data_IF_472661313013
#
_entry.id   IF_472661313013
#
_cell.length_a   1.000
_cell.length_b   1.000
_cell.length_c   1.000
_cell.angle_alpha   90.00
_cell.angle_beta   90.00
_cell.angle_gamma   90.00
#
_symmetry.space_group_name_H-M   'P 1'
#
loop_
_entity.id
_entity.type
_entity.pdbx_description
1 polymer ?
#
# COMPACT_ATOMS: atom_id res chain seq x y z
N UNK A 1 0.43 6.30 -18.28
CA UNK A 1 1.62 6.31 -17.21
C UNK A 1 1.15 6.27 -15.50
N UNK A 2 1.11 7.53 -15.70
CA UNK A 2 0.87 8.27 -14.16
C UNK A 2 -0.11 7.57 -13.51
N UNK A 3 -1.54 7.63 -14.83
CA UNK A 3 -2.86 7.60 -13.79
C UNK A 3 -2.91 6.73 -14.04
N UNK A 4 -2.85 5.07 -14.18
CA UNK A 4 -2.50 4.01 -13.56
C UNK A 4 -1.91 4.05 -12.62
N UNK A 5 -0.90 4.75 -12.60
CA UNK A 5 -0.05 4.09 -11.15
C UNK A 5 -1.28 4.88 -9.67
N UNK A 6 -1.75 6.12 -10.30
CA UNK A 6 -2.46 6.56 -9.04
C UNK A 6 -4.14 5.87 -8.94
N UNK A 7 -4.65 5.29 -9.75
CA UNK A 7 -5.48 3.65 -9.53
C UNK A 7 -5.32 3.06 -9.19
N UNK A 8 -3.75 2.08 -8.92
CA UNK A 8 -3.31 1.14 -8.76
C UNK A 8 -2.97 1.83 -7.10
N UNK A 9 -2.30 3.09 -6.70
CA UNK A 9 -2.71 3.34 -5.17
C UNK A 9 -3.60 3.35 -4.96
N UNK A 10 -5.05 3.94 -5.49
CA UNK A 10 -6.37 3.97 -4.81
C UNK A 10 -7.03 2.76 -4.76
N UNK A 11 -6.14 1.67 -5.31
CA UNK A 11 -6.60 0.28 -5.39
C UNK A 11 -5.89 -0.40 -3.60
N UNK A 12 -4.80 -0.10 -3.77
CA UNK A 12 -4.13 -0.52 -2.56
C UNK A 12 -4.48 0.12 -1.54
N UNK A 13 -5.04 1.42 -1.32
CA UNK A 13 -5.59 2.36 -0.20
C UNK A 13 -6.92 1.22 0.13
N UNK A 14 -7.80 1.06 -0.51
CA UNK A 14 -8.96 0.80 -0.52
C UNK A 14 -8.83 -0.95 0.32
N UNK A 15 -8.26 -1.64 -0.23
CA UNK A 15 -7.50 -2.71 0.20
C UNK A 15 -6.96 -2.68 1.75
N UNK A 16 -5.94 -1.94 1.49
CA UNK A 16 -5.38 -2.00 2.90
C UNK A 16 -6.57 -1.90 3.79
N UNK A 17 -7.15 -0.67 3.68
CA UNK A 17 -8.20 -0.14 5.03
C UNK A 17 -9.39 -1.20 5.07
N UNK A 18 -9.94 -1.88 4.17
CA UNK A 18 -10.45 -3.17 3.96
C UNK A 18 -9.70 -4.26 4.94
N UNK A 19 -8.65 -4.43 4.75
CA UNK A 19 -8.32 -5.35 5.51
C UNK A 19 -8.12 -4.88 6.97
N UNK A 20 -7.34 -4.03 7.32
CA UNK A 20 -7.33 -2.88 8.38
C UNK A 20 -8.63 -3.64 9.50
N UNK A 21 -9.36 -3.07 8.64
CA UNK A 21 -11.17 -2.95 8.95
C UNK A 21 -11.53 -4.61 9.56
N UNK A 22 -11.56 -5.23 8.66
CA UNK A 22 -11.66 -6.84 9.18
C UNK A 22 -10.91 -7.45 10.26
N UNK A 23 -9.78 -7.11 10.00
CA UNK A 23 -8.99 -7.57 11.13
C UNK A 23 -9.15 -6.89 12.91
N UNK A 24 -9.70 -5.93 12.68
CA UNK A 24 -10.07 -5.12 13.97
C UNK A 24 -10.00 -5.52 15.18
N UNK A 25 -11.13 -6.49 14.98
CA UNK A 25 -11.62 -7.41 16.25
C UNK A 25 -11.10 -8.69 16.28
N UNK A 26 -9.67 -9.13 15.41
CA UNK A 26 -9.15 -10.14 15.25
C UNK A 26 -7.52 -10.29 16.11
N UNK A 27 -7.81 -10.83 17.37
CA UNK A 27 -6.45 -10.95 18.13
C UNK A 27 -5.55 -12.09 17.68
N UNK A 28 -3.81 -10.97 17.54
CA UNK A 28 -2.78 -10.95 17.06
C UNK A 28 -2.72 -9.93 15.69
N UNK A 29 -3.48 -9.87 15.46
CA UNK A 29 -3.75 -8.87 13.97
C UNK A 29 -2.78 -7.03 14.43
N UNK A 30 -2.50 -7.22 14.99
CA UNK A 30 -2.31 -5.57 15.85
C UNK A 30 -1.22 -4.97 15.26
N UNK A 31 0.23 -5.49 14.09
CA UNK A 31 0.86 -5.57 13.32
C UNK A 31 0.44 -5.55 11.65
N UNK A 32 -0.35 -6.13 11.33
CA UNK A 32 -1.32 -6.27 10.14
C UNK A 32 -2.23 -5.17 9.85
N UNK A 33 -2.56 -4.37 11.21
CA UNK A 33 -3.64 -3.64 11.24
C UNK A 33 -2.63 -2.08 11.02
N UNK A 34 -1.77 -2.53 11.75
CA UNK A 34 -0.66 -1.02 11.64
C UNK A 34 -0.16 -1.00 10.52
N UNK A 35 0.61 -1.80 9.73
CA UNK A 35 1.09 -1.72 8.39
C UNK A 35 0.06 -1.92 7.17
N UNK A 36 -1.17 -1.90 8.13
CA UNK A 36 -1.87 -1.80 6.37
C UNK A 36 -2.33 0.12 6.78
N UNK A 37 -2.79 0.84 7.85
CA UNK A 37 -2.51 1.53 7.71
C UNK A 37 -1.10 2.67 7.58
N UNK A 38 -0.27 2.24 7.87
CA UNK A 38 1.22 3.12 7.11
C UNK A 38 1.34 2.94 5.88
N UNK A 39 0.65 1.88 4.75
CA UNK A 39 0.26 1.43 3.62
C UNK A 39 -0.41 2.74 3.00
N UNK A 40 -2.04 2.94 3.94
CA UNK A 40 -2.77 3.90 3.30
C UNK A 40 -1.94 5.71 3.42
N UNK A 41 -1.33 5.55 4.43
CA UNK A 41 -1.12 6.82 4.45
C UNK A 41 0.06 7.45 3.32
N UNK A 42 1.03 6.16 3.26
CA UNK A 42 2.56 6.01 2.28
C UNK A 42 1.62 6.70 0.96
N UNK A 43 0.79 5.69 0.61
CA UNK A 43 0.08 5.48 -0.99
C UNK A 43 -0.50 6.77 -0.93
N UNK A 44 -1.30 7.35 -0.25
CA UNK A 44 -2.39 8.77 -0.33
C UNK A 44 -1.00 9.61 -1.03
N UNK A 45 0.10 9.64 0.06
CA UNK A 45 0.96 10.62 0.04
C UNK A 45 1.86 10.75 -0.87
N UNK A 46 1.88 9.58 -1.87
CA UNK A 46 2.66 9.35 -2.72
C UNK A 46 1.77 9.79 -3.68
N UNK A 47 0.91 9.50 -3.69
CA UNK A 47 -0.05 9.79 -4.86
C UNK A 47 -0.82 11.53 -5.25
N UNK A 48 -0.11 12.02 -3.92
CA UNK A 48 -0.45 13.36 -3.86
C UNK A 48 1.12 13.80 -4.67
N UNK A 49 2.07 13.71 -4.21
CA UNK A 49 3.31 13.87 -4.82
C UNK A 49 3.74 13.49 -6.15
N UNK A 50 2.84 12.71 -6.83
CA UNK A 50 2.92 12.53 -8.59
C UNK A 50 1.76 13.39 -8.87
N UNK A 51 0.60 13.44 -8.45
CA UNK A 51 0.02 14.87 -8.91
C UNK A 51 0.39 15.53 -9.28
N UNK A 52 1.05 16.33 -7.98
CA UNK A 52 2.07 17.67 -8.14
C UNK A 52 3.14 18.05 -8.58
N UNK A 53 3.61 16.95 -9.37
CA UNK A 53 4.93 16.67 -9.77
C UNK A 53 5.91 17.38 -9.04
N UNK A 54 6.26 17.14 -7.40
CA UNK A 54 6.45 17.91 -6.64
C UNK A 54 8.19 17.02 -6.83
N UNK A 55 8.98 17.91 -6.29
CA UNK A 55 10.35 17.60 -6.52
C UNK A 55 10.61 16.43 -5.07
N UNK A 56 9.74 15.97 -4.39
CA UNK A 56 9.87 15.14 -3.62
C UNK A 56 9.47 13.60 -4.16
N UNK A 57 8.87 13.97 -4.95
CA UNK A 57 7.92 12.58 -5.41
C UNK A 57 8.95 11.38 -5.04
N UNK A 58 10.54 11.31 -5.82
CA UNK A 58 11.20 10.31 -5.65
C UNK A 58 11.33 9.49 -3.94
N UNK A 59 11.44 10.20 -2.87
CA UNK A 59 10.90 9.98 -1.55
C UNK A 59 10.08 9.02 -1.38
N UNK A 60 8.71 10.24 -1.97
CA UNK A 60 7.53 9.52 -1.72
C UNK A 60 7.52 8.00 -2.16
N UNK A 61 8.09 7.94 -3.57
CA UNK A 61 7.90 6.67 -3.95
C UNK A 61 8.32 5.37 -3.62
N UNK A 62 9.74 5.79 -3.08
CA UNK A 62 10.60 4.94 -2.13
C UNK A 62 9.90 4.58 -0.74
N UNK A 63 9.21 5.04 -0.07
CA UNK A 63 8.52 4.97 1.16
C UNK A 63 7.37 4.28 0.78
N UNK A 64 6.64 4.57 -0.23
CA UNK A 64 5.60 3.69 -0.96
C UNK A 64 5.83 2.74 -0.85
N UNK A 65 6.83 2.07 -1.45
CA UNK A 65 7.76 0.63 -2.19
C UNK A 65 7.54 -0.16 -0.60
N UNK A 66 8.13 0.61 -0.14
CA UNK A 66 8.73 -0.24 1.26
C UNK A 66 7.82 -0.59 2.08
N UNK A 67 6.47 0.57 2.30
CA UNK A 67 5.41 0.22 3.02
C UNK A 67 4.37 -0.34 2.54
N UNK A 68 4.36 -0.23 1.42
CA UNK A 68 3.63 -1.80 0.67
C UNK A 68 4.75 -3.36 0.76
N UNK A 69 5.45 -3.13 0.82
CA UNK A 69 6.51 -4.23 0.76
C UNK A 69 6.30 -4.98 2.37
N UNK A 70 6.44 -4.59 3.16
CA UNK A 70 6.03 -4.39 4.35
C UNK A 70 4.51 -5.11 4.43
N UNK A 71 3.61 -4.33 4.26
CA UNK A 71 2.31 -4.82 4.52
C UNK A 71 1.99 -5.97 3.87
N UNK A 72 2.77 -6.15 2.40
CA UNK A 72 2.42 -7.39 1.50
C UNK A 72 3.04 -8.74 2.57
N UNK A 73 4.17 -8.75 3.17
CA UNK A 73 4.84 -9.68 3.62
C UNK A 73 4.46 -9.74 4.96
N UNK A 74 3.55 -9.17 5.70
CA UNK A 74 3.00 -9.08 7.08
C UNK A 74 1.74 -10.06 6.53
N UNK A 75 0.51 -9.49 5.51
CA UNK A 75 -0.31 -10.24 4.72
C UNK A 75 -0.25 -11.34 4.39
N UNK A 76 0.56 -11.69 4.04
CA UNK A 76 1.04 -13.07 3.75
C UNK A 76 1.06 -14.63 4.80
N UNK A 77 1.19 -13.73 5.77
CA UNK A 77 1.39 -14.67 6.93
C UNK A 77 -0.01 -15.08 7.29
N UNK A 78 -0.76 -14.38 6.96
CA UNK A 78 -2.21 -14.54 7.83
C UNK A 78 -3.53 -15.05 6.46
N UNK A 79 -3.98 -15.89 7.16
CA UNK A 79 -4.99 -17.25 5.63
C UNK A 79 -6.42 -16.48 5.78
N UNK A 80 -6.73 -14.98 5.66
CA UNK A 80 -7.45 -15.01 5.47
C UNK A 80 -7.93 -13.78 4.01
N UNK A 81 -9.13 -13.65 3.30
CA UNK A 81 -9.05 -13.18 2.05
C UNK A 81 -8.94 -12.03 2.01
N UNK A 82 -9.09 -11.02 3.10
CA UNK A 82 -8.99 -9.75 3.50
C UNK A 82 -7.30 -9.55 3.07
N UNK A 83 -6.46 -10.47 3.59
CA UNK A 83 -5.29 -10.43 3.95
C UNK A 83 -4.62 -10.80 2.51
N UNK A 84 -4.45 -11.47 1.87
CA UNK A 84 -4.67 -11.93 0.79
C UNK A 84 -4.76 -10.70 -0.96
N UNK A 85 -5.62 -10.35 -0.85
CA UNK A 85 -6.35 -9.08 -1.68
C UNK A 85 -5.41 -7.81 -1.02
N UNK A 86 -5.33 -7.41 0.07
CA UNK A 86 -4.43 -6.64 0.11
C UNK A 86 -3.03 -6.74 0.03
N UNK A 87 -2.45 -7.94 0.09
CA UNK A 87 -1.32 -8.41 -0.16
C UNK A 87 -0.82 -8.38 -1.70
N UNK A 88 -1.98 -8.81 -2.16
CA UNK A 88 -2.18 -8.50 -4.38
C UNK A 88 -1.79 -7.21 -4.28
N UNK A 89 -2.48 -6.26 -3.78
CA UNK A 89 -2.86 -4.90 -4.23
C UNK A 89 -1.56 -4.50 -3.53
N UNK A 90 -0.88 -4.20 -2.57
CA UNK A 90 0.25 -4.24 -2.20
C UNK A 90 1.59 -4.51 -3.08
N UNK A 91 1.34 -5.46 -3.51
CA UNK A 91 2.47 -6.09 -4.49
C UNK A 91 2.41 -5.40 -5.74
N UNK A 92 1.03 -5.25 -6.09
CA UNK A 92 1.00 -4.28 -7.68
C UNK A 92 1.46 -2.92 -7.32
N UNK A 93 1.02 -2.65 -5.95
CA UNK A 93 1.97 -1.20 -6.29
C UNK A 93 3.04 -1.15 -5.98
N UNK A 94 3.61 -1.65 -5.55
CA UNK A 94 4.56 -1.55 -5.28
C UNK A 94 5.73 -1.89 -6.85
N UNK A 95 5.53 -2.60 -7.78
CA UNK A 95 5.73 -2.72 -8.86
C UNK A 95 5.62 -1.42 -9.68
N UNK A 96 4.34 -1.28 -9.62
CA UNK A 96 3.78 0.38 -10.28
C UNK A 96 5.35 1.62 -9.91
N UNK A 97 5.18 1.54 -8.46
CA UNK A 97 6.23 2.71 -8.12
C UNK A 97 7.80 2.41 -8.44
N UNK A 98 7.82 1.04 -8.91
CA UNK A 98 9.41 0.78 -8.84
C UNK A 98 9.62 0.77 -10.75
N UNK A 99 8.27 1.06 -11.60
CA UNK A 99 8.38 1.20 -12.85
C UNK A 99 8.64 2.72 -12.99
N UNK A 100 7.80 3.75 -12.10
CA UNK A 100 8.30 5.21 -11.83
C UNK A 100 9.59 5.40 -11.80
N UNK A 101 10.35 4.72 -10.43
CA UNK A 101 11.30 5.14 -10.03
C UNK A 101 12.75 4.71 -11.29
N UNK A 102 12.34 3.75 -12.12
CA UNK A 102 13.06 3.47 -13.18
C UNK A 102 13.85 3.99 -14.45
#
# INVERSE_FOLDING_TARGET
MIEHCIDTFKECVEECTNCANDCKDKPGMEICIKLCNDCVEKCNHCAKDCEASSGSKMQSIEACIKACEACANECEKHNNTSCKKCADACSDCADECRKIAA
#
